data_IF_109660194815
#
_entry.id   IF_109660194815
#
_cell.length_a   1.000
_cell.length_b   1.000
_cell.length_c   1.000
_cell.angle_alpha   90.00
_cell.angle_beta   90.00
_cell.angle_gamma   90.00
#
_symmetry.space_group_name_H-M   'P 1'
#
loop_
_entity.id
_entity.type
_entity.pdbx_description
1 polymer ?
#
# COMPACT_ATOMS: atom_id res chain seq x y z
N UNK A 1 37.95 32.09 4.97
CA UNK A 1 37.10 30.66 5.48
C UNK A 1 35.95 30.49 5.12
N UNK A 2 35.81 29.25 3.98
CA UNK A 2 35.16 28.58 3.29
C UNK A 2 33.25 28.64 3.56
N UNK A 3 33.23 29.00 1.73
CA UNK A 3 31.33 28.87 1.71
C UNK A 3 31.12 27.33 1.26
N UNK A 4 30.50 26.35 2.04
CA UNK A 4 29.81 25.68 1.32
C UNK A 4 28.62 25.29 2.03
N UNK A 5 27.21 25.44 1.23
CA UNK A 5 26.51 24.79 1.02
C UNK A 5 25.57 25.72 0.52
N UNK A 6 25.25 25.18 -1.04
CA UNK A 6 24.71 24.07 -1.24
C UNK A 6 23.37 24.25 -2.68
N UNK A 7 22.94 24.45 -3.40
CA UNK A 7 22.45 24.35 -4.30
C UNK A 7 21.39 23.25 -4.16
N UNK A 8 20.17 23.33 -3.09
CA UNK A 8 19.53 21.78 -3.43
C UNK A 8 18.01 22.56 -3.54
N UNK A 9 17.23 23.61 -4.68
CA UNK A 9 16.16 24.18 -5.01
C UNK A 9 15.46 23.89 -6.56
N UNK A 10 16.14 23.03 -7.19
CA UNK A 10 15.22 22.83 -8.55
C UNK A 10 14.60 21.57 -8.39
N UNK A 11 14.80 20.86 -7.48
CA UNK A 11 14.23 18.90 -7.65
C UNK A 11 13.03 19.20 -7.05
N UNK A 12 13.01 19.58 -6.22
CA UNK A 12 11.26 19.90 -5.33
C UNK A 12 10.30 20.41 -6.52
N UNK A 13 10.65 21.57 -6.85
CA UNK A 13 9.74 22.46 -7.75
C UNK A 13 9.09 21.06 -8.70
N UNK A 14 10.12 20.64 -9.24
CA UNK A 14 9.62 19.52 -10.72
C UNK A 14 8.78 18.22 -10.11
N UNK A 15 8.83 18.08 -8.75
CA UNK A 15 8.25 16.98 -8.56
C UNK A 15 6.13 17.48 -8.19
N UNK A 16 6.21 18.52 -7.73
CA UNK A 16 5.14 19.48 -7.37
C UNK A 16 4.29 19.36 -9.15
N UNK A 17 4.79 19.81 -9.81
CA UNK A 17 4.52 20.03 -11.57
C UNK A 17 4.15 18.34 -12.25
N UNK A 18 4.49 17.62 -11.72
CA UNK A 18 4.55 16.34 -12.36
C UNK A 18 3.05 15.86 -11.28
N UNK A 19 3.36 15.66 -10.53
CA UNK A 19 1.88 15.58 -10.06
C UNK A 19 0.49 15.93 -10.39
N UNK A 20 0.57 17.68 -10.30
CA UNK A 20 -0.40 18.37 -11.49
C UNK A 20 -0.91 17.35 -12.47
N UNK A 21 0.09 17.15 -13.53
CA UNK A 21 -0.46 16.51 -14.86
C UNK A 21 -1.18 15.20 -14.78
N UNK A 22 -0.90 14.78 -13.49
CA UNK A 22 -1.76 12.75 -13.52
C UNK A 22 -3.16 13.19 -13.11
N UNK A 23 -3.64 14.22 -12.61
CA UNK A 23 -5.19 14.34 -12.18
C UNK A 23 -5.97 15.20 -13.62
N UNK A 24 -5.34 15.42 -14.41
CA UNK A 24 -6.40 16.05 -15.43
C UNK A 24 -6.71 14.58 -16.66
N UNK A 25 -5.87 13.54 -16.60
CA UNK A 25 -5.75 12.31 -17.43
C UNK A 25 -6.96 11.23 -16.58
N UNK A 26 -7.79 11.21 -15.77
CA UNK A 26 -8.15 10.79 -15.04
C UNK A 26 -10.02 10.54 -14.86
N UNK A 27 -10.13 10.57 -15.80
CA UNK A 27 -11.93 10.49 -16.15
C UNK A 27 -12.02 9.07 -16.91
N UNK A 28 -10.95 8.09 -17.26
CA UNK A 28 -10.79 6.74 -17.05
C UNK A 28 -10.06 6.00 -15.56
N UNK A 29 -10.26 6.57 -14.75
CA UNK A 29 -9.04 6.31 -13.40
C UNK A 29 -9.20 6.23 -12.06
N UNK A 30 -10.78 5.99 -12.23
CA UNK A 30 -11.39 5.67 -10.54
C UNK A 30 -11.12 4.47 -10.07
N UNK A 31 -11.06 3.67 -11.39
CA UNK A 31 -10.93 2.30 -10.94
C UNK A 31 -9.40 1.73 -10.59
N UNK A 32 -8.68 2.12 -10.88
CA UNK A 32 -7.44 2.27 -11.19
C UNK A 32 -6.65 2.87 -10.24
N UNK A 33 -7.17 4.07 -9.37
CA UNK A 33 -6.54 4.68 -8.33
C UNK A 33 -7.12 3.51 -6.81
N UNK A 34 -8.34 3.29 -7.22
CA UNK A 34 -9.25 2.37 -6.07
C UNK A 34 -7.94 0.89 -6.01
N UNK A 35 -7.50 0.58 -6.86
CA UNK A 35 -6.60 -0.78 -6.69
C UNK A 35 -5.23 -0.44 -6.37
N UNK A 36 -4.85 0.52 -6.80
CA UNK A 36 -3.45 1.52 -5.97
C UNK A 36 -3.57 1.41 -4.71
N UNK A 37 -4.26 1.68 -4.30
CA UNK A 37 -4.50 2.43 -2.44
C UNK A 37 -5.07 1.04 -2.13
N UNK A 38 -5.31 0.01 -2.70
CA UNK A 38 -5.68 -1.45 -1.67
C UNK A 38 -4.44 -2.17 -2.00
N UNK A 39 -3.58 -1.87 -2.86
CA UNK A 39 -2.14 -2.54 -3.06
C UNK A 39 -1.06 -1.78 -1.76
N UNK A 40 -1.22 -0.75 -1.80
CA UNK A 40 -0.55 -0.01 -0.49
C UNK A 40 -0.72 -0.81 0.72
N UNK A 41 -2.70 -0.47 1.45
CA UNK A 41 -2.79 -1.05 2.19
C UNK A 41 -2.06 -2.99 2.40
N UNK A 42 -2.50 -3.61 1.84
CA UNK A 42 -1.65 -4.48 1.62
C UNK A 42 -0.13 -4.45 1.93
N UNK A 43 0.35 -4.18 1.23
CA UNK A 43 1.52 -4.10 1.31
C UNK A 43 2.01 -3.12 3.09
N UNK A 44 1.62 -2.67 3.64
CA UNK A 44 1.55 -1.93 4.42
C UNK A 44 1.49 -2.87 5.96
N UNK A 45 0.34 -3.70 5.58
CA UNK A 45 -0.36 -4.72 6.48
C UNK A 45 0.59 -5.92 6.52
N UNK A 46 0.79 -6.25 5.28
CA UNK A 46 1.94 -7.59 5.06
C UNK A 46 3.70 -7.10 6.16
N UNK A 47 4.08 -6.31 5.70
CA UNK A 47 4.95 -5.56 6.44
C UNK A 47 5.50 -5.63 7.90
N UNK A 48 3.91 -4.93 8.00
CA UNK A 48 3.52 -5.29 10.04
C UNK A 48 3.53 -6.59 10.50
N UNK A 49 2.72 -7.51 9.42
CA UNK A 49 2.70 -9.04 10.13
C UNK A 49 3.84 -9.59 9.77
N UNK A 50 4.86 -9.00 9.23
CA UNK A 50 6.47 -9.84 9.01
C UNK A 50 7.12 -9.21 10.46
N UNK A 51 7.28 -7.82 10.57
CA UNK A 51 7.79 -7.40 11.81
C UNK A 51 6.63 -8.30 12.86
N UNK A 52 5.81 -8.28 13.29
CA UNK A 52 4.77 -8.59 14.41
C UNK A 52 5.85 -10.20 14.40
N UNK A 53 5.70 -11.01 13.24
CA UNK A 53 6.30 -12.44 12.92
C UNK A 53 7.80 -12.76 13.63
N UNK A 54 8.58 -11.69 13.34
CA UNK A 54 9.97 -11.62 13.97
C UNK A 54 9.38 -11.45 15.04
N UNK A 55 8.97 -10.63 15.93
CA UNK A 55 8.40 -10.22 17.63
C UNK A 55 8.48 -11.68 18.31
N UNK A 56 7.53 -11.99 17.75
CA UNK A 56 7.00 -13.54 17.99
C UNK A 56 8.10 -14.54 18.33
N UNK A 57 8.84 -14.60 16.86
CA UNK A 57 10.13 -15.34 16.96
C UNK A 57 10.92 -15.35 17.95
N UNK A 58 11.22 -14.01 17.99
CA UNK A 58 12.00 -13.78 19.40
C UNK A 58 11.35 -13.26 20.66
N UNK A 59 10.61 -13.60 21.18
CA UNK A 59 9.51 -13.41 22.48
C UNK A 59 9.74 -14.81 23.19
N UNK A 60 10.03 -14.90 24.50
CA UNK A 60 10.24 -15.62 24.96
C UNK A 60 9.35 -15.80 26.32
N UNK A 61 8.31 -14.85 26.29
CA UNK A 61 7.10 -15.10 27.03
C UNK A 61 5.86 -15.36 26.49
N UNK A 62 5.25 -16.52 26.88
CA UNK A 62 4.95 -17.47 26.19
C UNK A 62 3.34 -16.66 26.00
N UNK A 63 2.95 -15.69 27.30
CA UNK A 63 1.75 -15.35 27.20
C UNK A 63 1.44 -13.93 26.39
N UNK A 64 2.67 -13.38 26.29
CA UNK A 64 2.84 -12.13 25.07
C UNK A 64 3.35 -12.82 23.40
N UNK A 65 3.57 -14.28 23.49
CA UNK A 65 3.42 -14.66 22.51
C UNK A 65 2.59 -14.95 21.65
N UNK A 66 1.86 -15.87 22.46
CA UNK A 66 -0.10 -16.05 22.32
C UNK A 66 -0.85 -15.34 21.67
N UNK A 67 -0.70 -13.63 22.68
CA UNK A 67 -1.39 -12.20 22.27
C UNK A 67 -0.96 -11.72 20.93
N UNK A 68 0.54 -11.63 20.45
CA UNK A 68 0.75 -11.20 19.24
C UNK A 68 0.54 -12.50 18.42
N UNK A 69 0.55 -13.99 18.39
CA UNK A 69 -0.28 -14.72 17.42
C UNK A 69 -1.55 -14.63 17.17
N UNK A 70 -2.30 -14.15 17.94
CA UNK A 70 -3.66 -13.52 17.70
C UNK A 70 -3.79 -12.14 16.83
N UNK A 71 -2.70 -11.42 17.26
CA UNK A 71 -2.80 -10.29 16.55
C UNK A 71 -2.44 -10.43 15.21
N UNK A 72 -1.34 -11.45 14.99
CA UNK A 72 -0.90 -11.65 13.65
C UNK A 72 -1.91 -12.19 13.12
N UNK A 73 -2.63 -13.26 13.48
CA UNK A 73 -3.49 -13.90 12.74
C UNK A 73 -4.90 -13.09 12.27
N UNK A 74 -5.18 -12.27 13.40
CA UNK A 74 -6.50 -10.59 13.03
C UNK A 74 -5.60 -9.87 11.48
N UNK A 75 -4.48 -9.64 11.55
CA UNK A 75 -3.84 -9.10 10.10
C UNK A 75 -3.92 -9.42 8.97
N UNK A 76 -3.30 -11.04 9.17
CA UNK A 76 -3.70 -11.72 7.90
C UNK A 76 -5.00 -12.37 7.80
N UNK A 77 -5.65 -12.32 8.54
CA UNK A 77 -7.55 -12.30 7.91
C UNK A 77 -7.63 -11.24 7.52
N UNK A 78 -7.25 -9.47 7.63
CA UNK A 78 -7.44 -8.84 7.05
C UNK A 78 -6.77 -8.34 5.94
N UNK A 79 -5.43 -8.64 5.88
CA UNK A 79 -5.00 -8.80 4.37
C UNK A 79 -5.66 -9.59 3.12
N UNK A 80 -6.23 -10.99 3.75
CA UNK A 80 -6.91 -11.55 2.72
C UNK A 80 -8.20 -11.24 2.57
N UNK A 81 -9.06 -10.52 3.29
CA UNK A 81 -10.57 -9.68 2.72
C UNK A 81 -10.07 -8.64 2.21
N UNK A 82 -8.76 -8.04 2.00
CA UNK A 82 -8.07 -6.73 0.83
C UNK A 82 -7.77 -7.59 -0.04
N UNK A 83 -7.13 -8.44 -0.65
CA UNK A 83 -6.82 -9.10 -1.58
C UNK A 83 -7.94 -9.93 -2.45
N UNK A 84 -9.02 -10.22 -1.46
CA UNK A 84 -10.54 -10.64 -2.15
C UNK A 84 -11.18 -9.27 -2.82
N UNK A 85 -11.25 -8.24 -2.17
CA UNK A 85 -11.27 -7.25 -2.31
C UNK A 85 -11.04 -6.17 -3.55
N UNK A 86 -9.11 -6.26 -3.85
CA UNK A 86 -8.92 -6.22 -4.80
C UNK A 86 -9.27 -6.98 -6.06
N UNK A 87 -9.52 -8.70 -6.21
CA UNK A 87 -9.73 -9.21 -7.23
C UNK A 87 -11.18 -8.82 -7.50
N UNK A 88 -12.07 -8.63 -6.59
CA UNK A 88 -13.61 -8.08 -6.98
C UNK A 88 -13.48 -7.17 -8.39
N UNK A 89 -12.39 -6.01 -8.04
CA UNK A 89 -12.73 -4.93 -8.64
C UNK A 89 -11.75 -5.06 -9.58
N UNK A 90 -10.61 -6.26 -10.15
CA UNK A 90 -9.91 -6.51 -10.84
C UNK A 90 -11.26 -7.27 -11.82
N UNK A 91 -12.12 -8.08 -11.78
CA UNK A 91 -12.86 -8.66 -12.16
C UNK A 91 -13.69 -8.04 -12.60
N UNK A 92 -14.43 -6.57 -11.80
CA UNK A 92 -15.37 -6.18 -12.20
C UNK A 92 -14.85 -5.00 -13.70
N UNK A 93 -14.10 -4.21 -13.78
CA UNK A 93 -12.88 -3.87 -14.42
C UNK A 93 -12.88 -4.67 -16.05
N UNK A 94 -12.13 -5.73 -15.94
CA UNK A 94 -12.74 -6.79 -16.81
C UNK A 94 -13.79 -7.04 -17.81
N UNK A 95 -14.71 -7.53 -16.96
CA UNK A 95 -16.19 -7.65 -17.50
C UNK A 95 -16.74 -6.19 -17.69
N UNK A 96 -16.56 -5.34 -17.38
CA UNK A 96 -17.33 -3.64 -17.83
C UNK A 96 -16.16 -3.43 -19.38
N UNK A 97 -14.63 -4.32 -19.39
CA UNK A 97 -14.47 -3.84 -20.75
C UNK A 97 -14.72 -4.54 -21.08
N UNK A 98 -15.16 -6.36 -21.35
CA UNK A 98 -15.62 -7.18 -22.27
C UNK A 98 -16.63 -6.68 -22.83
N UNK A 99 -17.39 -6.19 -22.15
CA UNK A 99 -18.87 -5.82 -23.09
C UNK A 99 -19.01 -4.17 -23.46
N UNK A 100 -17.54 -4.13 -23.43
CA UNK A 100 -17.31 -2.93 -24.57
C UNK A 100 -16.87 -2.73 -25.72
N UNK A 101 -16.83 -4.03 -25.76
CA UNK A 101 -15.88 -4.80 -27.33
C UNK A 101 -16.46 -5.87 -28.20
#
# INVERSE_FOLDING_TARGET
MMANSSLMLPIFTLFVVIIAIQFYASEQSSVSVDLTQLDRQINEKKQRADQLRQQIASEKNPVIKQSDTRTLQAILEEINKLETQKKSFQNTDQNAKNKLG
#
